data_IF_277688092214
#
_entry.id   IF_277688092214
#
_cell.length_a   1.000
_cell.length_b   1.000
_cell.length_c   1.000
_cell.angle_alpha   90.00
_cell.angle_beta   90.00
_cell.angle_gamma   90.00
#
_symmetry.space_group_name_H-M   'P 1'
#
loop_
_entity.id
_entity.type
_entity.pdbx_description
1 polymer ?
#
# COMPACT_ATOMS: atom_id res chain seq x y z
N UNK A 1 12.64 11.38 8.66
CA UNK A 1 11.49 11.59 9.34
C UNK A 1 11.22 10.16 9.65
N UNK A 2 10.78 10.28 11.18
CA UNK A 2 10.74 8.59 11.98
C UNK A 2 9.06 8.94 12.44
N UNK A 3 8.46 7.37 11.62
CA UNK A 3 7.34 7.44 11.90
C UNK A 3 7.34 6.26 13.33
N UNK A 4 6.22 6.52 13.99
CA UNK A 4 6.24 5.66 15.21
C UNK A 4 5.43 4.28 14.35
N UNK A 5 6.16 3.09 15.40
CA UNK A 5 6.04 1.20 15.18
C UNK A 5 4.10 1.51 14.85
N UNK A 6 3.81 1.86 15.69
CA UNK A 6 2.28 1.65 16.44
C UNK A 6 1.19 2.41 14.71
N UNK A 7 1.95 3.14 13.91
CA UNK A 7 1.22 3.44 12.80
C UNK A 7 1.36 2.73 11.91
N UNK A 8 2.49 1.84 11.67
CA UNK A 8 2.50 0.95 10.57
C UNK A 8 1.70 0.10 10.01
N UNK A 9 0.56 -0.60 10.77
CA UNK A 9 -0.38 -0.82 10.27
C UNK A 9 -1.20 -0.26 9.75
N UNK A 10 -1.76 1.13 9.92
CA UNK A 10 -2.17 2.40 9.12
C UNK A 10 -1.88 2.88 7.91
N UNK A 11 -0.51 2.74 8.06
CA UNK A 11 0.28 2.85 6.70
C UNK A 11 0.03 2.10 5.78
N UNK A 12 0.21 0.78 6.28
CA UNK A 12 -0.13 -0.51 5.04
C UNK A 12 -1.36 -0.82 4.45
N UNK A 13 -2.14 -0.68 5.58
CA UNK A 13 -3.38 -0.23 5.22
C UNK A 13 -3.80 0.41 4.37
N UNK A 14 -3.70 1.61 4.71
CA UNK A 14 -3.95 2.35 3.34
C UNK A 14 -3.21 2.81 2.24
N UNK A 15 -2.10 2.15 2.27
CA UNK A 15 -0.91 1.67 0.86
C UNK A 15 -2.00 0.82 -0.39
N UNK A 16 -2.01 -0.08 0.81
CA UNK A 16 -2.83 -1.29 0.02
C UNK A 16 -4.28 -0.97 -0.49
N UNK A 17 -5.10 -0.20 0.49
CA UNK A 17 -6.22 0.25 -0.28
C UNK A 17 -6.45 1.05 -1.35
N UNK A 18 -5.06 2.43 -1.48
CA UNK A 18 -4.44 3.05 -2.80
C UNK A 18 -4.28 2.29 -4.08
N UNK A 19 -3.82 0.96 -3.59
CA UNK A 19 -3.54 -0.01 -4.92
C UNK A 19 -4.67 -0.07 -5.45
N UNK A 20 -5.23 -0.89 -4.62
CA UNK A 20 -7.21 -1.48 -4.91
C UNK A 20 -7.93 -0.61 -5.61
N UNK A 21 -7.75 0.52 -5.29
CA UNK A 21 -8.33 1.61 -5.33
C UNK A 21 -7.90 1.98 -7.34
N UNK A 22 -6.86 2.31 -7.52
CA UNK A 22 -5.91 2.35 -8.41
C UNK A 22 -6.33 1.56 -9.66
N UNK A 23 -6.20 0.33 -8.90
CA UNK A 23 -6.33 -1.19 -9.91
C UNK A 23 -7.70 -0.87 -10.60
N UNK A 24 -8.67 -0.78 -9.43
CA UNK A 24 -10.26 -0.43 -10.08
C UNK A 24 -10.55 0.71 -11.09
N UNK A 25 -10.07 1.95 -10.90
CA UNK A 25 -9.98 3.21 -11.42
C UNK A 25 -9.54 2.71 -12.83
N UNK A 26 -8.21 2.19 -13.19
CA UNK A 26 -7.67 1.88 -14.35
C UNK A 26 -8.67 0.57 -15.46
N UNK A 27 -9.48 0.15 -14.67
CA UNK A 27 -10.41 -0.75 -14.93
C UNK A 27 -11.56 -0.43 -15.28
N UNK A 28 -11.94 1.21 -14.81
CA UNK A 28 -13.52 1.58 -15.49
C UNK A 28 -13.29 2.01 -16.70
N UNK A 29 -14.35 2.43 -17.20
CA UNK A 29 -14.19 3.09 -18.63
C UNK A 29 -14.03 4.79 -18.52
N UNK A 30 -13.69 4.93 -17.47
CA UNK A 30 -13.62 6.38 -16.69
C UNK A 30 -12.79 7.67 -17.13
N UNK A 31 -11.52 6.41 -17.29
CA UNK A 31 -10.33 7.29 -17.33
C UNK A 31 -10.00 7.46 -19.46
N UNK A 32 -10.03 8.17 -19.59
CA UNK A 32 -9.36 8.93 -20.89
C UNK A 32 -7.72 8.83 -21.20
N UNK A 33 -7.28 9.54 -20.66
CA UNK A 33 -5.96 9.10 -20.34
C UNK A 33 -5.40 8.12 -19.28
N UNK A 34 -4.70 6.76 -19.32
CA UNK A 34 -4.25 6.25 -18.64
C UNK A 34 -2.70 6.27 -18.06
N UNK A 35 -1.81 6.53 -18.48
CA UNK A 35 -0.41 6.73 -18.64
C UNK A 35 0.04 7.27 -17.01
N UNK A 36 -0.51 8.20 -16.75
CA UNK A 36 -0.25 8.79 -15.28
C UNK A 36 -0.86 7.74 -13.94
N UNK A 37 -2.00 7.35 -14.14
CA UNK A 37 -2.56 6.44 -13.19
C UNK A 37 -1.91 4.89 -13.34
N UNK A 38 -1.39 4.28 -14.99
CA UNK A 38 -0.73 3.26 -14.55
C UNK A 38 0.95 3.12 -13.69
N UNK A 39 1.70 4.81 -14.43
CA UNK A 39 2.95 5.16 -13.13
C UNK A 39 2.76 5.31 -11.75
N UNK A 40 1.73 5.74 -11.25
CA UNK A 40 1.04 5.70 -9.82
C UNK A 40 0.68 4.69 -9.36
N UNK A 41 -0.07 3.79 -10.36
CA UNK A 41 -0.23 2.42 -9.68
C UNK A 41 1.10 1.58 -9.51
N UNK A 42 1.83 1.44 -10.12
CA UNK A 42 3.45 1.46 -10.20
C UNK A 42 4.25 1.21 -9.02
N UNK A 43 4.00 2.66 -8.65
CA UNK A 43 4.59 3.17 -7.56
C UNK A 43 4.05 2.92 -6.07
N UNK A 44 3.00 2.84 -6.12
CA UNK A 44 2.03 1.96 -5.13
C UNK A 44 2.14 1.18 -4.84
N UNK A 45 2.19 -0.03 -5.77
CA UNK A 45 2.74 -1.38 -6.05
C UNK A 45 4.09 -1.96 -5.40
N UNK A 46 4.92 -1.04 -5.66
CA UNK A 46 7.00 -0.70 -5.66
C UNK A 46 6.78 -0.62 -3.80
N UNK A 47 6.23 0.23 -3.62
CA UNK A 47 6.36 1.03 -2.35
C UNK A 47 5.13 -0.30 -1.58
N UNK A 48 4.12 -0.48 -1.62
CA UNK A 48 3.34 -1.65 -0.68
C UNK A 48 4.14 -2.74 -0.75
N UNK A 49 5.07 -3.19 -1.27
CA UNK A 49 5.98 -4.15 -1.33
C UNK A 49 7.10 -4.00 -0.16
N UNK A 50 7.30 -2.43 -0.76
CA UNK A 50 8.60 -2.29 0.40
C UNK A 50 8.48 -2.42 1.86
N UNK A 51 7.07 -1.12 2.45
CA UNK A 51 6.38 -1.40 3.75
C UNK A 51 6.22 -3.22 4.00
N UNK A 52 5.71 -3.72 3.21
CA UNK A 52 5.26 -5.12 3.55
C UNK A 52 6.51 -5.77 4.37
N UNK A 53 7.72 -5.39 3.62
CA UNK A 53 9.40 -6.11 3.97
C UNK A 53 9.67 -5.24 5.20
N UNK A 54 9.39 -3.92 5.47
CA UNK A 54 9.34 -2.95 6.88
C UNK A 54 8.79 -3.49 8.00
N UNK A 55 7.33 -3.70 7.64
CA UNK A 55 6.68 -4.28 8.63
C UNK A 55 6.70 -5.37 9.69
N UNK A 56 7.54 -6.48 8.10
CA UNK A 56 7.71 -8.31 9.16
C UNK A 56 9.01 -7.78 10.19
N UNK A 57 9.98 -6.69 9.62
CA UNK A 57 10.79 -6.35 11.10
C UNK A 57 10.58 -5.89 12.43
N UNK A 58 9.41 -5.25 11.99
CA UNK A 58 8.59 -5.12 13.12
C UNK A 58 7.22 -5.58 13.68
N UNK A 59 6.78 -6.59 13.09
CA UNK A 59 5.87 -7.59 13.43
C UNK A 59 5.57 -7.76 14.86
N UNK A 60 6.66 -8.39 15.83
CA UNK A 60 6.76 -9.01 16.95
C UNK A 60 6.19 -7.67 17.89
N UNK A 61 7.24 -6.56 17.51
CA UNK A 61 6.37 -5.44 18.67
C UNK A 61 5.37 -4.75 18.30
N UNK A 62 4.84 -4.94 16.83
CA UNK A 62 3.21 -4.57 16.56
C UNK A 62 2.35 -5.44 17.27
N UNK A 63 2.71 -6.57 17.26
CA UNK A 63 1.76 -7.38 17.65
C UNK A 63 0.64 -7.94 16.90
N UNK A 64 0.92 -7.37 15.47
CA UNK A 64 -0.71 -7.39 15.06
C UNK A 64 0.60 -8.37 13.42
N UNK A 65 -0.33 -9.53 13.02
CA UNK A 65 0.41 -10.29 11.65
C UNK A 65 -0.05 -9.41 10.64
N UNK A 66 1.14 -9.41 9.60
CA UNK A 66 0.82 -8.81 8.38
C UNK A 66 -0.36 -9.56 7.17
N UNK A 67 -0.59 -10.84 7.33
CA UNK A 67 -1.46 -11.45 6.93
C UNK A 67 -3.27 -10.85 7.24
N UNK A 68 -3.55 -10.35 8.20
CA UNK A 68 -4.53 -9.82 9.19
C UNK A 68 -4.62 -8.34 8.33
N UNK A 69 -3.18 -7.46 7.85
CA UNK A 69 -3.63 -6.50 7.30
C UNK A 69 -3.96 -6.60 6.25
N UNK A 70 -3.17 -6.88 5.13
CA UNK A 70 -3.37 -7.30 3.68
C UNK A 70 -4.53 -8.07 3.19
#
# INVERSE_FOLDING_TARGET
MEIPNTWAPLMLSAVRDAVLYTESLLNSETIRDRSDYEEHHLQLTQFLEYLKSEYKSIEDEVGLPLDKIL
#
